data_IF_172149881814
#
_entry.id   IF_172149881814
#
_cell.length_a   1.000
_cell.length_b   1.000
_cell.length_c   1.000
_cell.angle_alpha   90.00
_cell.angle_beta   90.00
_cell.angle_gamma   90.00
#
_symmetry.space_group_name_H-M   'P 1'
#
loop_
_entity.id
_entity.type
_entity.pdbx_description
1 polymer ?
#
# COMPACT_ATOMS: atom_id res chain seq x y z
N UNK A 1 -21.00 30.08 0.12
CA UNK A 1 -21.22 28.78 0.99
C UNK A 1 -20.40 28.54 1.44
N UNK A 2 -20.33 27.91 2.58
CA UNK A 2 -20.01 28.00 3.49
C UNK A 2 -18.81 26.93 3.51
N UNK A 3 -17.57 27.35 3.44
CA UNK A 3 -16.13 26.13 2.72
C UNK A 3 -16.15 25.20 3.80
N UNK A 4 -16.17 25.27 5.05
CA UNK A 4 -16.60 24.19 6.17
C UNK A 4 -16.99 23.20 5.84
N UNK A 5 -18.03 22.89 4.76
CA UNK A 5 -18.95 22.05 5.07
C UNK A 5 -18.94 21.49 2.73
N UNK A 6 -17.61 22.14 2.28
CA UNK A 6 -17.17 21.81 1.09
C UNK A 6 -15.66 20.76 1.51
N UNK A 7 -15.58 19.44 1.09
CA UNK A 7 -14.46 18.52 1.26
C UNK A 7 -13.96 18.67 -0.41
N UNK A 8 -12.68 18.49 -0.31
CA UNK A 8 -12.00 18.55 -1.61
C UNK A 8 -11.35 16.87 -1.38
N UNK A 9 -11.80 16.07 -2.19
CA UNK A 9 -11.43 14.39 -2.33
C UNK A 9 -10.39 14.28 -3.44
N UNK A 10 -8.85 13.95 -2.79
CA UNK A 10 -7.81 13.70 -3.99
C UNK A 10 -7.59 12.35 -3.91
N UNK A 11 -8.69 11.86 -5.46
CA UNK A 11 -8.15 10.33 -5.41
C UNK A 11 -6.80 10.15 -7.01
N UNK A 12 -5.78 9.37 -6.05
CA UNK A 12 -4.49 9.45 -6.71
C UNK A 12 -4.52 8.64 -7.38
N UNK A 13 -4.70 7.14 -7.08
CA UNK A 13 -4.28 5.44 -7.72
C UNK A 13 -5.55 5.15 -7.30
N UNK A 14 -4.96 4.41 -8.00
CA UNK A 14 -6.09 2.48 -7.92
C UNK A 14 -6.09 2.58 -6.44
N UNK A 15 -4.80 2.20 -5.86
CA UNK A 15 -4.68 1.70 -4.24
C UNK A 15 -5.57 3.11 -2.99
N UNK A 16 -5.85 4.18 -3.57
CA UNK A 16 -6.52 5.08 -3.03
C UNK A 16 -8.05 4.63 -3.50
N UNK A 17 -8.40 4.38 -4.75
CA UNK A 17 -9.48 3.94 -5.06
C UNK A 17 -10.06 2.73 -4.24
N UNK A 18 -9.40 1.99 -4.36
CA UNK A 18 -9.60 0.71 -3.38
C UNK A 18 -10.21 0.90 -2.02
N UNK A 19 -9.28 1.91 -1.35
CA UNK A 19 -9.24 2.25 -0.08
C UNK A 19 -10.59 2.82 0.18
N UNK A 20 -10.89 4.14 -0.95
CA UNK A 20 -12.01 4.84 -0.18
C UNK A 20 -12.97 4.57 -0.76
N UNK A 21 -13.25 4.07 -2.07
CA UNK A 21 -14.38 3.48 -3.24
C UNK A 21 -15.27 2.50 -2.97
N UNK A 22 -14.18 1.45 -2.31
CA UNK A 22 -14.79 0.06 -2.32
C UNK A 22 -14.93 -0.22 -0.72
N UNK A 23 -15.11 1.06 -0.05
CA UNK A 23 -15.44 0.77 1.26
C UNK A 23 -16.43 1.89 1.31
N UNK A 24 -16.50 1.78 2.53
CA UNK A 24 -18.38 2.61 3.12
C UNK A 24 -17.68 4.38 3.15
N UNK A 25 -16.65 4.77 2.75
CA UNK A 25 -16.45 5.99 2.99
C UNK A 25 -17.04 7.01 2.03
N UNK A 26 -17.53 6.53 1.04
CA UNK A 26 -18.05 7.66 0.25
C UNK A 26 -19.47 8.21 0.47
N UNK A 27 -20.48 7.32 1.04
CA UNK A 27 -21.31 7.44 1.80
C UNK A 27 -21.44 8.39 3.55
N UNK A 28 -20.44 7.69 4.08
CA UNK A 28 -19.94 8.24 5.08
C UNK A 28 -19.54 10.32 4.64
N UNK A 29 -18.87 10.35 3.79
CA UNK A 29 -18.32 11.52 3.79
C UNK A 29 -19.53 12.64 2.82
N UNK A 30 -20.12 12.00 2.33
CA UNK A 30 -21.84 12.75 1.81
C UNK A 30 -23.00 13.02 3.05
N UNK A 31 -22.96 12.09 3.90
CA UNK A 31 -23.35 11.91 5.25
C UNK A 31 -22.81 13.52 6.12
N UNK A 32 -21.60 13.52 6.16
CA UNK A 32 -20.82 14.70 7.15
C UNK A 32 -20.81 16.17 6.17
N UNK A 33 -20.79 16.21 4.98
CA UNK A 33 -20.40 17.74 4.20
C UNK A 33 -21.33 17.67 3.20
N UNK A 34 -21.87 19.03 3.11
CA UNK A 34 -22.99 19.34 1.89
C UNK A 34 -22.09 19.33 0.32
N UNK A 35 -21.14 19.22 0.33
CA UNK A 35 -20.66 18.95 -1.12
C UNK A 35 -19.68 18.08 -1.15
N UNK A 36 -19.53 17.50 -1.85
CA UNK A 36 -17.97 17.02 -2.44
C UNK A 36 -17.50 16.98 -3.91
N UNK A 37 -16.28 17.70 -3.44
CA UNK A 37 -15.28 17.88 -4.94
C UNK A 37 -14.32 16.53 -5.28
N UNK A 38 -14.41 15.88 -6.24
CA UNK A 38 -13.33 14.74 -5.95
C UNK A 38 -12.40 15.21 -7.50
N UNK A 39 -11.44 16.01 -6.98
CA UNK A 39 -10.03 15.89 -7.68
C UNK A 39 -9.19 14.40 -8.10
N UNK A 40 -9.74 14.13 -9.26
CA UNK A 40 -9.19 12.57 -9.51
C UNK A 40 -8.22 12.50 -10.54
N UNK A 41 -7.14 12.04 -10.33
CA UNK A 41 -6.12 11.64 -10.85
C UNK A 41 -6.28 10.34 -11.79
N UNK A 42 -7.02 9.69 -11.75
CA UNK A 42 -7.70 8.65 -12.39
C UNK A 42 -9.12 9.13 -13.60
N UNK A 43 -9.11 8.41 -14.55
CA UNK A 43 -10.42 8.68 -15.54
C UNK A 43 -11.83 8.54 -15.33
N UNK A 44 -12.81 9.84 -15.51
CA UNK A 44 -13.74 9.42 -15.42
C UNK A 44 -14.63 8.60 -14.92
N UNK A 45 -14.58 7.03 -16.17
CA UNK A 45 -15.04 6.08 -16.40
C UNK A 45 -14.72 5.07 -14.84
N UNK A 46 -14.21 5.33 -14.41
CA UNK A 46 -13.62 4.34 -12.93
C UNK A 46 -15.26 4.55 -12.02
N UNK A 47 -15.30 5.72 -12.03
CA UNK A 47 -16.28 6.02 -11.26
C UNK A 47 -17.66 5.67 -11.73
N UNK A 48 -18.00 5.48 -12.91
CA UNK A 48 -19.40 5.15 -13.43
C UNK A 48 -20.59 3.88 -12.77
N UNK A 49 -19.62 3.48 -11.81
CA UNK A 49 -20.50 2.13 -11.33
C UNK A 49 -21.13 2.89 -10.05
N UNK A 50 -20.16 4.36 -9.41
CA UNK A 50 -21.10 4.95 -8.26
C UNK A 50 -21.75 5.67 -8.32
N UNK A 51 -22.86 5.84 -7.40
CA UNK A 51 -23.12 7.03 -6.70
C UNK A 51 -22.85 8.02 -6.44
N UNK A 52 -22.56 9.05 -7.27
CA UNK A 52 -21.92 10.32 -7.53
C UNK A 52 -23.14 11.38 -6.93
N UNK A 53 -24.39 11.15 -6.65
CA UNK A 53 -24.90 12.62 -6.47
C UNK A 53 -24.56 13.08 -5.29
N UNK A 54 -24.47 14.72 -5.82
CA UNK A 54 -23.91 15.51 -4.47
C UNK A 54 -22.60 15.68 -4.70
N UNK A 55 -22.03 14.62 -5.88
CA UNK A 55 -20.68 15.40 -5.76
C UNK A 55 -20.18 15.86 -7.04
N UNK A 56 -19.06 16.81 -7.50
CA UNK A 56 -18.72 17.42 -8.77
C UNK A 56 -16.94 16.66 -8.92
N UNK A 57 -17.30 15.83 -9.92
CA UNK A 57 -15.90 14.79 -10.24
C UNK A 57 -15.21 15.87 -11.06
N UNK A 58 -14.05 15.83 -11.27
CA UNK A 58 -12.80 16.75 -11.20
C UNK A 58 -11.81 16.26 -11.74
N UNK A 59 -11.52 15.93 -13.01
CA UNK A 59 -10.12 15.67 -13.53
C UNK A 59 -8.99 16.36 -13.46
N UNK A 60 -7.42 15.55 -12.50
CA UNK A 60 -6.74 15.94 -12.73
C UNK A 60 -5.86 15.85 -14.14
N UNK A 61 -4.98 16.91 -14.59
CA UNK A 61 -3.84 16.71 -15.87
C UNK A 61 -2.91 15.82 -15.05
N UNK A 62 -1.96 14.83 -15.63
CA UNK A 62 -1.07 14.17 -15.66
C UNK A 62 0.17 15.46 -15.62
N UNK A 63 0.91 15.28 -14.63
CA UNK A 63 2.10 15.99 -14.24
C UNK A 63 3.37 15.06 -14.60
N UNK A 64 4.02 16.02 -15.50
CA UNK A 64 5.35 15.44 -15.85
C UNK A 64 6.16 16.44 -15.02
N UNK A 65 6.89 15.61 -14.44
CA UNK A 65 7.98 15.91 -13.57
C UNK A 65 9.28 16.49 -14.79
N UNK A 66 9.72 18.00 -14.55
CA UNK A 66 10.54 18.82 -14.79
C UNK A 66 12.19 18.34 -14.26
N UNK A 67 13.05 18.69 -15.04
CA UNK A 67 14.38 17.48 -14.00
C UNK A 67 14.68 18.50 -13.03
N UNK A 68 14.50 19.72 -13.02
CA UNK A 68 14.66 20.65 -12.08
C UNK A 68 13.89 19.96 -10.91
N UNK A 69 12.78 19.87 -10.95
CA UNK A 69 11.97 19.20 -9.77
C UNK A 69 12.32 18.00 -9.47
N UNK A 70 12.16 17.32 -11.01
CA UNK A 70 12.85 15.58 -9.75
C UNK A 70 14.25 15.84 -9.07
N UNK A 71 15.30 16.71 -9.39
CA UNK A 71 16.54 16.67 -8.51
C UNK A 71 16.10 17.14 -7.41
N UNK A 72 15.55 18.22 -6.78
CA UNK A 72 14.89 18.24 -5.85
C UNK A 72 13.79 17.95 -4.92
N UNK A 73 13.19 17.04 -5.63
CA UNK A 73 12.69 15.77 -5.19
C UNK A 73 13.58 14.95 -4.76
N UNK A 74 14.45 14.19 -5.44
CA UNK A 74 15.66 13.08 -5.13
C UNK A 74 16.63 13.91 -3.90
N UNK A 75 16.99 14.70 -3.96
CA UNK A 75 17.99 15.40 -2.90
C UNK A 75 17.06 15.35 -1.73
N UNK A 76 16.13 15.67 -1.32
CA UNK A 76 15.36 15.98 -0.40
C UNK A 76 14.90 14.13 0.21
N UNK A 77 14.33 13.39 -0.34
CA UNK A 77 14.47 11.99 -0.08
C UNK A 77 15.72 11.59 0.22
N UNK A 78 16.92 11.45 -0.41
CA UNK A 78 18.02 11.06 0.03
C UNK A 78 18.57 12.11 1.33
N UNK A 79 18.08 13.05 1.35
CA UNK A 79 18.65 14.18 2.69
C UNK A 79 17.84 13.01 3.66
N UNK A 80 16.33 12.94 3.82
CA UNK A 80 15.39 11.96 4.77
C UNK A 80 15.75 10.65 4.92
N UNK A 81 15.99 10.10 3.78
CA UNK A 81 16.73 8.55 3.87
C UNK A 81 18.33 8.53 4.90
N UNK A 82 19.43 9.56 4.67
CA UNK A 82 20.44 9.28 4.95
C UNK A 82 20.41 9.80 7.06
N UNK A 83 19.71 10.67 6.50
CA UNK A 83 18.57 11.56 8.24
C UNK A 83 18.57 10.38 9.21
N UNK A 84 17.84 9.27 8.73
CA UNK A 84 17.26 8.40 9.48
C UNK A 84 17.99 6.81 9.41
N UNK A 85 18.78 6.59 8.48
CA UNK A 85 19.60 5.53 8.36
C UNK A 85 20.29 5.01 9.67
N UNK A 86 20.80 5.82 10.36
CA UNK A 86 21.85 4.88 11.52
C UNK A 86 21.48 3.61 12.04
N UNK A 87 20.00 3.99 12.49
CA UNK A 87 19.79 2.00 13.27
C UNK A 87 18.85 1.94 12.18
N UNK A 88 18.22 2.05 11.13
CA UNK A 88 17.63 1.63 10.14
C UNK A 88 17.83 0.64 9.04
N UNK A 89 17.40 -0.69 8.76
CA UNK A 89 18.20 -0.94 7.98
C UNK A 89 17.02 -1.11 6.28
N UNK A 90 16.29 -0.74 6.76
CA UNK A 90 14.85 -0.17 5.76
C UNK A 90 15.49 0.92 4.37
N UNK A 91 16.05 1.79 5.35
CA UNK A 91 16.62 3.33 4.75
C UNK A 91 17.92 2.85 4.16
N UNK A 92 18.46 2.31 5.22
CA UNK A 92 19.78 1.84 4.19
C UNK A 92 19.67 1.12 3.00
N UNK A 93 19.37 0.38 2.75
CA UNK A 93 18.61 -0.45 2.07
C UNK A 93 17.97 0.31 0.24
N UNK A 94 17.33 1.06 0.91
CA UNK A 94 16.11 2.21 -0.21
C UNK A 94 17.52 2.91 -0.23
N UNK A 95 18.55 3.58 0.41
CA UNK A 95 20.19 4.06 -0.26
C UNK A 95 20.80 3.11 -0.67
N UNK A 96 21.16 2.10 -0.76
CA UNK A 96 21.80 1.11 -1.96
C UNK A 96 20.70 1.04 -3.06
N UNK A 97 19.72 0.93 -3.36
CA UNK A 97 18.80 0.41 -3.98
C UNK A 97 18.81 1.85 -5.08
N UNK A 98 18.76 2.90 -4.76
CA UNK A 98 18.48 4.13 -4.76
C UNK A 98 20.05 4.93 -5.97
N UNK A 99 21.50 3.96 -5.14
CA UNK A 99 22.65 4.42 -6.11
C UNK A 99 22.76 3.86 -7.49
N UNK A 100 23.15 4.83 -8.20
CA UNK A 100 23.86 4.28 -9.45
C UNK A 100 25.08 4.42 -9.98
N UNK A 101 26.00 3.27 -10.24
CA UNK A 101 27.20 4.08 -11.24
C UNK A 101 27.30 4.46 -12.80
N UNK A 102 26.07 4.44 -13.14
CA UNK A 102 25.73 4.33 -14.90
C UNK A 102 26.77 5.70 -14.91
N UNK A 103 27.28 5.87 -16.16
CA UNK A 103 28.07 7.53 -16.92
C UNK A 103 27.04 7.79 -17.43
N UNK A 104 26.14 7.81 -17.45
CA UNK A 104 24.33 9.52 -18.46
C UNK A 104 24.75 10.08 -17.21
N UNK A 105 24.07 11.11 -17.84
CA UNK A 105 24.01 12.63 -17.53
C UNK A 105 23.16 12.25 -15.86
N UNK A 106 21.82 11.46 -16.44
CA UNK A 106 21.38 11.24 -15.07
C UNK A 106 21.85 10.34 -14.27
N UNK A 107 22.62 9.24 -14.28
CA UNK A 107 23.91 8.51 -13.08
C UNK A 107 24.47 10.03 -12.30
N UNK A 108 24.73 10.71 -13.36
CA UNK A 108 26.08 11.81 -12.23
C UNK A 108 24.99 12.71 -11.84
N UNK A 109 23.98 13.00 -12.27
CA UNK A 109 23.32 13.78 -10.86
C UNK A 109 22.86 13.05 -10.32
N UNK A 110 22.49 11.64 -10.21
CA UNK A 110 21.78 11.40 -8.91
C UNK A 110 23.21 10.67 -7.51
N UNK A 111 24.38 10.58 -8.21
CA UNK A 111 25.81 11.00 -7.38
C UNK A 111 25.98 12.02 -6.99
N UNK A 112 25.65 12.95 -7.91
CA UNK A 112 25.55 14.68 -7.13
C UNK A 112 25.16 14.80 -6.06
N UNK A 113 23.55 14.31 -6.14
CA UNK A 113 22.39 14.44 -4.77
C UNK A 113 22.78 13.51 -3.72
N UNK A 114 23.07 12.35 -3.99
CA UNK A 114 24.14 11.03 -2.69
C UNK A 114 25.13 12.73 -2.03
N UNK A 115 26.94 13.38 -2.93
CA UNK A 115 27.22 13.73 -2.10
C UNK A 115 26.36 14.95 -2.04
N UNK A 116 25.54 15.82 -2.22
CA UNK A 116 24.74 16.97 -1.49
C UNK A 116 24.13 16.66 0.07
N UNK A 117 23.16 15.37 -0.11
CA UNK A 117 22.78 14.72 0.77
C UNK A 117 23.61 14.13 1.99
N UNK A 118 24.94 14.02 1.74
CA UNK A 118 25.59 13.39 2.71
C UNK A 118 26.54 14.67 3.56
N UNK A 119 25.80 15.51 3.50
CA UNK A 119 26.37 16.95 4.23
C UNK A 119 25.40 17.61 4.74
N UNK A 120 24.04 17.53 3.80
CA UNK A 120 22.86 18.67 4.40
C UNK A 120 21.96 17.24 4.18
N UNK A 121 21.57 16.76 4.94
CA UNK A 121 20.29 15.92 5.09
C UNK A 121 19.49 16.28 6.59
N UNK A 122 19.88 17.68 7.93
CA UNK A 122 19.19 18.03 8.88
C UNK A 122 18.00 18.37 7.88
N UNK A 123 17.28 18.20 9.40
CA UNK A 123 15.44 18.98 8.90
C UNK A 123 15.44 20.18 8.32
N UNK A 124 16.12 21.13 8.05
CA UNK A 124 16.32 22.34 7.54
C UNK A 124 16.95 22.29 6.41
N UNK A 125 17.90 21.77 6.28
CA UNK A 125 18.19 21.08 4.57
C UNK A 125 17.34 20.78 3.83
N UNK A 126 16.36 18.87 4.46
CA UNK A 126 15.42 18.89 3.87
C UNK A 126 14.42 19.62 3.47
N UNK A 127 13.57 21.04 4.40
CA UNK A 127 12.82 21.75 4.02
C UNK A 127 14.13 23.03 3.03
N UNK A 128 14.72 23.70 2.73
CA UNK A 128 15.42 23.82 1.70
C UNK A 128 15.70 23.10 0.78
N UNK A 129 15.45 21.85 0.23
CA UNK A 129 14.57 21.25 -0.84
C UNK A 129 13.83 21.38 -1.01
N UNK A 130 12.70 21.10 -0.11
CA UNK A 130 11.55 21.15 -0.66
C UNK A 130 10.67 22.88 -1.23
N UNK A 131 11.53 23.86 -0.17
CA UNK A 131 11.25 24.86 -1.03
C UNK A 131 11.96 24.85 -2.19
N UNK A 132 12.78 24.54 -2.60
CA UNK A 132 13.59 24.63 -3.88
C UNK A 132 12.78 23.80 -4.97
N UNK A 133 12.79 22.67 -4.76
CA UNK A 133 11.53 21.70 -5.42
C UNK A 133 10.15 22.65 -5.58
N UNK A 134 8.97 23.28 -4.63
CA UNK A 134 8.17 24.26 -4.81
C UNK A 134 8.38 25.60 -6.02
N UNK A 135 10.08 26.34 -5.79
CA UNK A 135 9.82 26.78 -6.79
C UNK A 135 9.93 26.61 -8.11
N UNK A 136 9.50 24.87 -8.86
CA UNK A 136 9.71 24.53 -9.95
C UNK A 136 7.82 24.39 -10.19
N UNK A 137 7.28 24.39 -9.24
CA UNK A 137 5.92 24.42 -9.24
C UNK A 137 5.05 25.79 -9.52
N UNK A 138 5.63 26.83 -9.00
CA UNK A 138 5.22 28.04 -9.07
C UNK A 138 4.52 28.90 -10.85
N UNK A 139 5.37 28.16 -11.42
CA UNK A 139 5.01 28.88 -13.05
C UNK A 139 4.34 28.05 -13.45
N UNK A 140 4.30 26.72 -13.17
CA UNK A 140 3.94 25.73 -14.08
C UNK A 140 2.45 25.55 -14.46
N UNK A 141 2.10 25.81 -15.70
CA UNK A 141 0.97 25.49 -16.13
C UNK A 141 -0.40 25.05 -15.85
N UNK A 142 -0.14 23.49 -15.44
CA UNK A 142 -0.74 22.84 -14.10
C UNK A 142 -1.06 23.26 -12.77
N UNK A 143 0.40 23.67 -12.26
CA UNK A 143 -0.21 24.42 -11.05
C UNK A 143 -0.91 25.29 -11.16
N UNK A 144 -1.35 26.48 -12.31
CA UNK A 144 -1.86 27.46 -12.55
C UNK A 144 -3.85 27.05 -12.69
N UNK A 145 -3.56 25.69 -13.12
CA UNK A 145 -4.95 25.34 -13.67
C UNK A 145 -5.33 24.96 -12.19
N UNK A 146 -4.71 24.19 -11.20
CA UNK A 146 -4.72 23.52 -10.03
C UNK A 146 -5.36 24.84 -9.18
N UNK A 147 -4.73 26.12 -9.22
CA UNK A 147 -5.00 26.98 -8.18
C UNK A 147 -6.71 27.62 -8.80
N UNK A 148 -6.42 27.82 -10.32
CA UNK A 148 -8.09 28.18 -10.65
C UNK A 148 -9.36 27.32 -10.16
N UNK A 149 -8.97 25.62 -9.97
CA UNK A 149 -9.90 24.90 -9.59
C UNK A 149 -10.27 25.10 -8.60
N UNK A 150 -9.04 24.82 -7.39
CA UNK A 150 -9.25 25.69 -6.04
C UNK A 150 -9.98 26.46 -5.82
N UNK A 151 -9.49 28.11 -6.63
CA UNK A 151 -10.18 29.39 -6.49
C UNK A 151 -11.83 29.03 -6.47
N UNK A 152 -12.06 28.33 -7.58
CA UNK A 152 -13.41 28.01 -8.19
C UNK A 152 -14.63 27.21 -6.74
N UNK A 153 -13.77 26.57 -7.07
CA UNK A 153 -14.63 24.79 -5.81
C UNK A 153 -14.49 25.37 -4.16
N UNK A 154 -13.11 26.15 -3.71
CA UNK A 154 -13.11 26.65 -2.32
C UNK A 154 -13.22 25.34 -1.07
N UNK A 155 -12.89 24.26 -1.54
CA UNK A 155 -12.95 22.93 -0.50
C UNK A 155 -12.47 24.35 0.83
N UNK A 156 -12.80 23.32 2.10
CA UNK A 156 -12.69 23.81 3.35
C UNK A 156 -11.10 23.07 3.77
N UNK A 157 -11.42 21.82 3.65
CA UNK A 157 -10.23 20.58 3.41
C UNK A 157 -9.65 19.91 2.17
N UNK A 158 -8.84 20.09 2.11
CA UNK A 158 -8.07 19.24 0.57
C UNK A 158 -7.52 18.06 1.24
N UNK A 159 -8.34 16.63 1.16
CA UNK A 159 -8.08 15.55 1.55
C UNK A 159 -7.28 14.70 0.99
N UNK A 160 -5.91 14.10 1.05
CA UNK A 160 -5.10 13.14 -0.12
C UNK A 160 -5.49 11.83 0.31
N UNK A 161 -6.01 10.82 -0.78
CA UNK A 161 -5.86 9.56 -0.63
C UNK A 161 -4.75 9.07 -0.29
N UNK A 162 -3.76 9.83 -1.00
CA UNK A 162 -2.34 9.26 -0.91
C UNK A 162 -1.27 10.34 -0.71
N UNK A 163 -0.46 10.02 -0.28
CA UNK A 163 1.02 11.08 0.75
C UNK A 163 2.51 11.13 -0.35
N UNK A 164 2.60 10.10 -1.34
CA UNK A 164 3.96 10.00 -2.09
C UNK A 164 3.92 10.37 -3.48
N UNK A 165 3.20 9.61 -4.14
CA UNK A 165 3.20 10.39 -5.71
C UNK A 165 4.03 11.85 -5.84
N UNK A 166 5.26 11.64 -6.55
CA UNK A 166 5.46 13.11 -7.31
C UNK A 166 4.66 13.95 -7.80
N UNK A 167 3.31 13.48 -8.80
CA UNK A 167 2.64 14.57 -9.72
C UNK A 167 1.35 14.96 -8.12
N UNK A 168 0.86 14.56 -7.14
CA UNK A 168 0.14 15.39 -6.25
C UNK A 168 0.74 16.90 -5.56
N UNK A 169 2.03 17.02 -5.62
CA UNK A 169 2.88 17.85 -5.58
C UNK A 169 2.64 19.16 -5.42
N UNK A 170 2.39 19.36 -6.73
CA UNK A 170 1.68 20.69 -7.12
C UNK A 170 0.95 21.33 -7.01
N UNK A 171 -0.59 20.26 -6.46
CA UNK A 171 -1.55 20.01 -5.95
C UNK A 171 -1.66 20.67 -4.64
N UNK A 172 -0.84 20.42 -4.17
CA UNK A 172 -0.54 20.79 -2.73
C UNK A 172 -0.01 21.89 -2.50
N UNK A 173 0.82 22.24 -3.71
CA UNK A 173 1.94 23.76 -3.74
C UNK A 173 0.56 24.75 -4.11
N UNK A 174 -0.29 24.15 -4.90
CA UNK A 174 -1.53 24.90 -4.93
C UNK A 174 -2.80 25.29 -4.03
N UNK A 175 -2.62 24.27 -3.10
CA UNK A 175 -3.52 24.42 -1.67
C UNK A 175 -2.92 25.15 -1.16
N UNK A 176 -1.47 25.52 -0.28
CA UNK A 176 -1.08 26.39 -0.07
C UNK A 176 -0.56 27.84 -0.35
N UNK A 177 -0.91 28.14 -1.32
CA UNK A 177 -1.33 29.65 -1.82
C UNK A 177 -2.20 30.18 -2.51
N UNK A 178 -3.35 29.02 -1.89
CA UNK A 178 -4.71 29.52 -2.20
C UNK A 178 -5.12 29.51 -0.18
N UNK A 179 -4.50 28.88 0.54
CA UNK A 179 -4.67 28.98 1.64
C UNK A 179 -5.56 27.86 2.12
N UNK A 180 -5.79 26.92 1.34
CA UNK A 180 -6.63 26.12 1.59
C UNK A 180 -5.98 24.65 2.50
N UNK A 181 -6.59 24.17 4.08
CA UNK A 181 -6.03 23.11 4.56
C UNK A 181 -6.38 22.05 3.98
N UNK A 182 -4.76 21.39 4.15
CA UNK A 182 -4.99 20.03 3.33
C UNK A 182 -4.49 18.54 4.51
N UNK A 183 -5.16 17.78 4.29
CA UNK A 183 -5.32 16.21 5.06
C UNK A 183 -4.58 15.34 4.39
N UNK A 184 -3.40 14.64 4.50
CA UNK A 184 -3.50 13.45 3.84
C UNK A 184 -3.51 11.89 4.85
N UNK A 185 -3.94 10.64 4.18
CA UNK A 185 -4.00 9.57 4.88
C UNK A 185 -2.52 8.39 4.60
N UNK A 186 -1.88 8.27 5.13
CA UNK A 186 -0.69 7.51 5.18
C UNK A 186 -1.26 6.10 5.34
N UNK A 187 -1.22 5.63 3.61
CA UNK A 187 -2.36 4.45 2.91
C UNK A 187 -1.39 3.16 3.40
N UNK A 188 -0.33 2.91 3.57
CA UNK A 188 0.43 1.74 4.20
C UNK A 188 1.55 1.89 5.56
N UNK A 189 1.71 0.94 6.25
CA UNK A 189 2.50 0.68 7.54
C UNK A 189 4.29 0.72 7.03
N UNK A 190 3.66 0.39 5.93
CA UNK A 190 5.89 0.21 5.34
C UNK A 190 6.66 1.48 4.83
N UNK A 191 5.44 2.46 5.01
CA UNK A 191 5.68 3.58 4.26
C UNK A 191 6.72 4.40 4.98
N UNK A 192 6.81 4.75 6.22
CA UNK A 192 7.02 5.78 7.22
C UNK A 192 8.73 4.94 7.64
N UNK A 193 8.70 3.96 7.78
CA UNK A 193 9.78 3.34 8.33
C UNK A 193 10.77 2.34 7.30
N UNK A 194 10.87 2.75 6.00
CA UNK A 194 11.44 2.15 5.34
C UNK A 194 11.58 3.24 3.65
N UNK A 195 10.75 3.81 3.15
CA UNK A 195 10.49 4.16 1.98
C UNK A 195 11.33 5.88 2.00
N UNK A 196 11.23 6.80 0.88
CA UNK A 196 11.94 8.20 0.69
C UNK A 196 10.79 9.15 1.68
N UNK A 197 11.02 10.47 1.30
CA UNK A 197 10.80 11.00 1.63
C UNK A 197 9.07 11.58 1.15
N UNK A 198 7.50 11.86 1.86
CA UNK A 198 6.44 12.62 0.88
C UNK A 198 6.63 13.57 0.18
N UNK A 199 5.86 13.69 -0.73
CA UNK A 199 5.44 14.36 -1.66
C UNK A 199 5.70 16.37 -1.37
N UNK A 200 5.32 16.23 -0.36
CA UNK A 200 4.88 17.25 0.64
C UNK A 200 4.74 17.49 1.99
N UNK A 201 4.24 18.73 2.47
CA UNK A 201 4.26 18.74 3.81
C UNK A 201 2.38 18.85 3.83
N UNK A 202 1.86 18.15 4.53
CA UNK A 202 0.45 18.77 4.82
C UNK A 202 0.25 19.41 6.17
N UNK A 203 -0.99 19.99 6.30
CA UNK A 203 -1.43 20.67 7.54
C UNK A 203 -1.75 19.44 8.58
N UNK A 204 -2.95 18.15 7.91
CA UNK A 204 -2.94 17.66 9.19
C UNK A 204 -2.40 15.68 7.97
N UNK A 205 -2.17 14.59 9.17
CA UNK A 205 -2.51 13.44 9.04
C UNK A 205 -2.74 12.15 9.36
N UNK A 206 -3.56 11.30 8.71
CA UNK A 206 -4.59 10.35 9.23
C UNK A 206 -3.47 9.08 8.80
N UNK A 207 -3.21 8.40 10.17
CA UNK A 207 -2.86 6.71 10.28
C UNK A 207 -3.31 6.11 10.89
N UNK A 208 -3.27 4.58 10.61
CA UNK A 208 -4.19 3.18 10.82
C UNK A 208 -3.95 3.27 12.63
N UNK A 209 -2.47 2.71 13.07
CA UNK A 209 -2.85 2.85 14.73
C UNK A 209 -1.24 3.77 15.01
N UNK A 210 -1.11 3.37 16.52
CA UNK A 210 -0.45 4.58 17.32
C UNK A 210 0.75 4.00 17.45
N UNK A 211 1.22 2.62 16.45
CA UNK A 211 2.73 2.66 15.85
C UNK A 211 2.95 3.30 14.89
N UNK A 212 2.11 3.81 13.71
CA UNK A 212 2.18 4.74 12.78
C UNK A 212 2.50 6.08 13.06
N UNK A 213 1.84 6.42 14.34
CA UNK A 213 1.69 7.94 15.06
C UNK A 213 3.17 7.76 15.00
N UNK A 214 3.58 6.98 15.49
CA UNK A 214 5.16 7.24 16.58
C UNK A 214 6.04 6.92 15.32
N UNK A 215 5.95 6.50 14.62
CA UNK A 215 6.59 6.67 13.65
C UNK A 215 6.65 7.62 12.55
N UNK A 216 5.94 8.03 12.44
CA UNK A 216 5.83 9.62 11.68
C UNK A 216 6.38 10.35 12.49
N UNK A 217 6.21 11.09 14.10
CA UNK A 217 6.39 11.65 14.54
C UNK A 217 8.20 11.63 14.76
N UNK A 218 8.65 10.64 14.89
CA UNK A 218 10.13 10.14 14.99
C UNK A 218 11.18 10.58 13.30
N UNK A 219 10.39 9.73 12.64
CA UNK A 219 11.17 10.23 11.13
C UNK A 219 10.61 11.64 10.39
N UNK A 220 9.83 12.08 11.24
CA UNK A 220 9.17 13.61 10.47
C UNK A 220 9.11 14.66 11.71
N UNK A 221 10.28 15.24 11.96
CA UNK A 221 10.43 15.84 13.23
C UNK A 221 10.01 17.02 13.31
N UNK A 222 9.10 17.41 11.94
CA UNK A 222 8.69 19.25 12.37
C UNK A 222 7.10 18.98 12.73
N UNK A 223 6.64 17.43 12.42
CA UNK A 223 5.07 17.09 12.21
C UNK A 223 5.07 16.98 14.14
N UNK A 224 3.75 17.84 14.69
CA UNK A 224 3.19 17.83 15.88
C UNK A 224 2.06 16.18 16.42
N UNK A 225 2.56 15.94 17.54
CA UNK A 225 1.34 15.41 17.78
C UNK A 225 -0.24 16.00 17.15
N UNK A 226 -0.50 17.21 17.43
CA UNK A 226 -1.87 17.80 17.22
C UNK A 226 -2.09 17.42 15.62
N UNK A 227 -1.59 17.19 14.71
CA UNK A 227 -1.53 17.16 13.60
C UNK A 227 -2.04 15.52 12.80
N UNK A 228 -1.87 14.72 14.06
CA UNK A 228 -1.51 13.30 13.76
C UNK A 228 -3.35 12.54 14.10
N UNK A 229 -4.01 12.27 13.46
CA UNK A 229 -5.05 11.59 14.13
C UNK A 229 -5.02 9.71 13.66
N UNK A 230 -4.89 9.05 14.64
CA UNK A 230 -5.60 7.24 14.32
C UNK A 230 -6.82 7.21 14.56
N UNK A 231 -6.65 6.42 12.86
CA UNK A 231 -8.24 6.21 12.32
C UNK A 231 -8.36 5.12 12.01
N UNK A 232 -7.37 4.02 11.86
CA UNK A 232 -7.43 2.67 11.60
C UNK A 232 -7.21 2.63 9.72
N UNK A 233 -7.57 1.72 9.35
CA UNK A 233 -7.10 1.23 7.49
C UNK A 233 -8.36 1.45 7.00
N UNK A 234 -9.21 1.82 6.33
CA UNK A 234 -10.24 1.78 5.56
C UNK A 234 -9.92 0.60 4.62
N UNK A 235 -8.78 0.14 4.04
CA UNK A 235 -7.82 -0.85 3.19
C UNK A 235 -8.70 -2.47 4.03
N UNK A 236 -8.86 -2.72 4.95
CA UNK A 236 -9.57 -3.97 5.83
C UNK A 236 -10.57 -3.68 6.25
N UNK A 237 -11.19 -2.41 6.19
CA UNK A 237 -13.06 -2.51 6.04
C UNK A 237 -13.60 -3.31 4.87
N UNK A 238 -13.83 -2.89 3.83
CA UNK A 238 -14.45 -4.68 3.09
C UNK A 238 -14.62 -5.52 3.18
N UNK A 239 -13.41 -6.18 4.86
CA UNK A 239 -13.54 -7.65 4.85
C UNK A 239 -14.74 -7.69 5.79
N UNK A 240 -15.30 -6.92 6.17
CA UNK A 240 -16.20 -6.79 7.73
C UNK A 240 -17.66 -6.46 7.06
N UNK A 241 -17.38 -5.83 5.71
CA UNK A 241 -18.73 -5.15 5.01
C UNK A 241 -19.22 -6.32 4.27
N UNK A 242 -21.08 -6.37 4.30
CA UNK A 242 -21.73 -7.54 4.07
C UNK A 242 -22.15 -7.61 3.00
N UNK A 243 -22.04 -6.65 1.83
CA UNK A 243 -21.91 -6.79 0.23
C UNK A 243 -20.86 -7.52 -0.07
N UNK A 244 -19.65 -7.58 0.52
CA UNK A 244 -19.15 -8.41 0.29
C UNK A 244 -18.68 -9.81 0.89
N UNK A 245 -19.45 -10.65 1.31
CA UNK A 245 -19.65 -11.50 1.94
C UNK A 245 -19.93 -12.37 0.87
N UNK A 246 -19.26 -13.80 1.73
CA UNK A 246 -19.98 -14.96 0.66
C UNK A 246 -19.59 -16.07 1.63
N UNK A 247 -20.31 -17.21 0.87
CA UNK A 247 -19.87 -18.65 1.74
C UNK A 247 -18.78 -19.59 0.96
N UNK A 248 -18.72 -20.93 2.41
CA UNK A 248 -18.00 -21.85 1.60
C UNK A 248 -18.08 -22.16 0.37
N UNK A 249 -19.75 -22.36 0.14
CA UNK A 249 -19.75 -23.24 -1.22
C UNK A 249 -19.68 -21.89 -2.23
N UNK A 250 -19.61 -20.98 -2.47
CA UNK A 250 -19.23 -19.31 -3.54
C UNK A 250 -17.72 -19.79 -3.60
N UNK A 251 -16.79 -19.97 -2.68
CA UNK A 251 -15.43 -20.19 -2.50
C UNK A 251 -15.12 -21.51 -3.51
N UNK A 252 -15.14 -22.72 -3.37
CA UNK A 252 -15.13 -23.63 -3.63
C UNK A 252 -15.80 -23.62 -5.32
N UNK A 253 -16.65 -23.50 -5.59
CA UNK A 253 -17.16 -22.94 -6.78
C UNK A 253 -16.75 -21.80 -7.78
N UNK A 254 -16.78 -20.85 -7.15
CA UNK A 254 -15.67 -19.45 -7.74
C UNK A 254 -14.40 -20.18 -8.27
N UNK A 255 -13.50 -21.43 -7.25
CA UNK A 255 -12.11 -21.38 -7.67
C UNK A 255 -11.77 -22.90 -8.07
N UNK A 256 -13.07 -23.20 -8.27
CA UNK A 256 -12.92 -24.93 -9.07
C UNK A 256 -12.08 -25.57 -7.73
N UNK A 257 -12.26 -25.81 -6.89
CA UNK A 257 -12.13 -26.37 -5.74
C UNK A 257 -12.90 -27.53 -4.90
N UNK A 258 -12.14 -28.96 -3.94
CA UNK A 258 -12.98 -29.74 -4.26
C UNK A 258 -13.27 -29.01 -2.44
N UNK A 259 -14.36 -29.61 -2.43
CA UNK A 259 -15.29 -29.15 -1.23
C UNK A 259 -14.88 -29.98 0.35
N UNK A 260 -14.49 -30.89 -0.11
CA UNK A 260 -13.81 -32.25 0.96
C UNK A 260 -12.60 -32.00 1.21
N UNK A 261 -12.12 -31.17 0.65
CA UNK A 261 -10.51 -30.91 1.03
C UNK A 261 -10.10 -29.56 1.95
N UNK A 262 -9.17 -29.54 2.58
CA UNK A 262 -9.00 -28.33 2.63
C UNK A 262 -7.83 -27.20 1.68
N UNK A 263 -8.00 -26.29 2.24
CA UNK A 263 -7.38 -25.35 0.87
C UNK A 263 -6.32 -24.21 1.52
N UNK A 264 -5.23 -24.72 0.52
CA UNK A 264 -3.86 -23.64 1.08
C UNK A 264 -3.72 -22.36 -0.02
N UNK A 265 -3.97 -21.41 0.38
CA UNK A 265 -3.36 -20.09 -0.49
C UNK A 265 -1.67 -20.10 -0.65
N UNK A 266 -1.41 -19.89 -1.72
CA UNK A 266 0.01 -18.87 -1.75
C UNK A 266 -0.52 -17.47 -2.89
N UNK A 267 -0.28 -16.40 -2.09
CA UNK A 267 -0.21 -15.52 -2.51
C UNK A 267 1.42 -14.81 -3.14
N UNK A 268 1.00 -14.52 -4.15
CA UNK A 268 2.23 -13.94 -4.78
C UNK A 268 2.94 -12.38 -4.66
N UNK A 269 3.96 -11.71 -4.67
CA UNK A 269 4.06 -10.48 -4.72
C UNK A 269 4.66 -10.24 -6.07
N UNK A 270 5.05 -8.66 -6.45
CA UNK A 270 5.70 -8.69 -7.18
C UNK A 270 7.05 -8.90 -7.63
N UNK A 271 7.04 -8.94 -9.06
CA UNK A 271 9.18 -9.63 -9.13
C UNK A 271 10.31 -9.00 -9.32
N UNK A 272 10.06 -7.55 -8.73
CA UNK A 272 10.93 -6.79 -8.27
C UNK A 272 11.45 -7.23 -6.57
N UNK A 273 10.26 -7.70 -5.72
CA UNK A 273 10.12 -7.88 -4.45
C UNK A 273 10.50 -9.64 -4.15
N UNK A 274 9.62 -10.19 -4.91
CA UNK A 274 9.50 -11.60 -4.50
C UNK A 274 9.70 -12.92 -5.95
N UNK A 275 10.88 -12.32 -5.96
CA UNK A 275 11.34 -13.29 -7.48
C UNK A 275 11.47 -14.74 -7.41
N UNK A 276 11.29 -15.45 -6.26
CA UNK A 276 11.58 -16.74 -5.34
C UNK A 276 10.26 -17.03 -5.54
N UNK A 277 8.93 -16.47 -5.90
CA UNK A 277 8.19 -16.82 -5.65
C UNK A 277 7.71 -17.98 -6.92
N UNK A 278 7.94 -18.52 -7.91
CA UNK A 278 7.87 -19.68 -8.63
C UNK A 278 8.29 -20.79 -7.82
N UNK A 279 9.88 -20.60 -7.44
CA UNK A 279 10.51 -21.37 -6.43
C UNK A 279 9.29 -22.07 -5.64
N UNK A 280 8.62 -21.40 -4.60
CA UNK A 280 7.71 -21.50 -3.50
C UNK A 280 7.03 -22.34 -4.01
N UNK A 281 6.24 -22.03 -4.92
CA UNK A 281 4.94 -22.37 -5.86
C UNK A 281 5.69 -24.25 -6.09
N UNK A 282 6.56 -24.21 -6.58
CA UNK A 282 6.93 -25.40 -7.45
C UNK A 282 7.83 -26.25 -5.91
N UNK A 283 8.21 -25.71 -4.75
CA UNK A 283 8.53 -26.73 -3.88
C UNK A 283 6.99 -27.21 -3.23
N UNK A 284 5.82 -26.26 -2.91
CA UNK A 284 4.75 -26.76 -2.64
C UNK A 284 4.02 -27.53 -3.49
N UNK A 285 3.99 -27.66 -4.52
CA UNK A 285 3.56 -28.54 -6.12
C UNK A 285 3.78 -29.68 -5.50
N UNK A 286 5.27 -30.05 -5.74
CA UNK A 286 6.57 -31.13 -5.57
C UNK A 286 5.96 -31.91 -3.95
N UNK A 287 6.08 -30.95 -3.21
CA UNK A 287 5.56 -31.93 -2.09
C UNK A 287 4.43 -32.36 -1.96
N UNK A 288 3.07 -31.81 -2.32
CA UNK A 288 2.10 -32.54 -2.71
C UNK A 288 1.53 -33.67 -3.56
N UNK A 289 2.55 -34.19 -4.83
CA UNK A 289 2.67 -34.61 -5.41
C UNK A 289 3.55 -35.89 -4.49
N UNK A 290 5.08 -35.70 -3.97
CA UNK A 290 5.64 -36.63 -2.96
C UNK A 290 4.83 -37.05 -1.71
N UNK A 291 3.86 -36.64 -1.44
CA UNK A 291 3.42 -36.87 -0.12
C UNK A 291 4.17 -36.19 1.21
N UNK A 292 4.90 -35.62 1.22
CA UNK A 292 5.63 -34.94 1.95
C UNK A 292 4.85 -33.85 2.75
N UNK A 293 3.23 -33.39 1.99
CA UNK A 293 2.77 -33.12 3.43
C UNK A 293 1.11 -34.09 3.38
N UNK A 294 1.08 -34.26 4.72
CA UNK A 294 0.63 -35.33 5.25
C UNK A 294 -0.96 -35.47 5.27
N UNK A 295 -1.49 -34.57 4.39
CA UNK A 295 -2.99 -34.43 3.88
C UNK A 295 -3.31 -33.91 2.85
N UNK A 296 -4.40 -34.57 1.61
CA UNK A 296 -4.87 -34.37 0.32
C UNK A 296 -4.97 -32.52 0.47
N UNK A 297 -4.85 -31.66 -0.52
CA UNK A 297 -5.14 -30.55 0.06
C UNK A 297 -5.55 -29.45 -1.90
N UNK A 298 -6.53 -28.77 -1.60
CA UNK A 298 -6.98 -27.66 -2.71
C UNK A 298 -5.45 -26.62 -2.78
N UNK A 299 -4.47 -26.54 -3.64
CA UNK A 299 -3.63 -25.57 -3.68
C UNK A 299 -4.24 -24.45 -5.21
N UNK A 300 -4.53 -23.11 -4.22
CA UNK A 300 -4.75 -22.24 -4.53
C UNK A 300 -3.88 -21.17 -4.74
N UNK A 301 -2.82 -20.16 -6.56
CA UNK A 301 -2.31 -19.50 -6.28
C UNK A 301 -3.13 -18.30 -6.50
N UNK A 302 -3.03 -17.11 -6.05
CA UNK A 302 -3.37 -15.61 -6.51
C UNK A 302 -2.36 -14.67 -6.92
N UNK A 303 -1.82 -14.48 -7.89
CA UNK A 303 -1.03 -13.63 -8.52
C UNK A 303 -1.13 -11.71 -7.90
N UNK A 304 0.26 -11.67 -7.90
CA UNK A 304 -0.19 -10.22 -7.94
C UNK A 304 -0.38 -8.97 -9.00
N UNK A 305 -1.40 -8.27 -8.20
CA UNK A 305 -2.52 -7.18 -9.13
C UNK A 305 -1.32 -6.32 -9.92
N UNK A 306 0.08 -6.36 -9.69
CA UNK A 306 1.15 -5.54 -10.37
C UNK A 306 1.53 -6.77 -12.38
N UNK A 307 1.56 -7.75 -11.41
CA UNK A 307 1.90 -8.81 -12.41
C UNK A 307 0.85 -9.41 -13.69
N UNK A 308 1.40 -9.74 -14.94
CA UNK A 308 0.96 -10.77 -15.89
C UNK A 308 0.66 -12.19 -16.01
N UNK A 309 0.42 -12.53 -16.36
CA UNK A 309 0.22 -14.21 -15.78
C UNK A 309 1.15 -15.40 -16.86
N UNK A 310 1.73 -14.37 -17.46
CA UNK A 310 2.77 -15.34 -18.16
C UNK A 310 4.00 -15.58 -17.14
N UNK A 311 4.49 -14.84 -15.94
CA UNK A 311 5.46 -14.96 -15.49
C UNK A 311 5.13 -16.73 -14.73
N UNK A 312 3.98 -17.41 -14.52
CA UNK A 312 3.72 -18.54 -14.20
C UNK A 312 3.01 -19.56 -15.19
N UNK A 313 3.50 -19.38 -16.62
CA UNK A 313 3.40 -20.19 -17.48
C UNK A 313 3.64 -21.72 -17.57
N UNK A 314 4.63 -21.34 -17.06
CA UNK A 314 5.43 -22.91 -16.98
C UNK A 314 4.59 -23.60 -15.58
N UNK A 315 4.50 -23.06 -15.05
CA UNK A 315 4.46 -23.78 -13.86
C UNK A 315 2.43 -24.46 -13.51
N UNK A 316 1.71 -23.64 -14.73
CA UNK A 316 0.54 -24.27 -14.82
C UNK A 316 0.95 -24.91 -15.87
N UNK A 317 1.68 -25.12 -16.84
CA UNK A 317 1.69 -26.71 -17.64
C UNK A 317 1.87 -27.61 -16.79
N UNK A 318 2.75 -27.51 -15.88
CA UNK A 318 3.63 -28.64 -15.26
C UNK A 318 3.16 -29.25 -14.18
N UNK A 319 1.84 -28.22 -13.54
CA UNK A 319 1.26 -28.31 -12.41
C UNK A 319 -0.62 -28.03 -12.85
N UNK A 320 -1.15 -28.59 -13.14
CA UNK A 320 -2.14 -28.86 -13.68
C UNK A 320 -3.64 -28.27 -12.80
N UNK A 321 -2.90 -29.53 -11.53
CA UNK A 321 -3.95 -29.25 -10.55
C UNK A 321 -3.67 -27.94 -9.61
N UNK A 322 -2.81 -26.80 -10.15
CA UNK A 322 -3.41 -25.63 -9.46
C UNK A 322 -4.39 -24.62 -9.73
N UNK A 323 -4.75 -24.88 -9.38
CA UNK A 323 -6.11 -23.48 -9.11
C UNK A 323 -5.34 -21.88 -9.01
N UNK A 324 -5.89 -20.66 -10.21
CA UNK A 324 -5.06 -19.93 -10.40
C UNK A 324 -6.34 -18.99 -10.37
N UNK A 325 -6.12 -18.07 -9.28
CA UNK A 325 -6.33 -16.67 -9.19
C UNK A 325 -5.75 -15.01 -9.75
N UNK A 326 -6.48 -14.52 -10.70
CA UNK A 326 -5.83 -13.78 -11.29
C UNK A 326 -6.39 -12.32 -10.68
N UNK A 327 -6.17 -11.23 -9.90
CA UNK A 327 -6.67 -10.11 -9.55
C UNK A 327 -7.28 -9.30 -10.91
N UNK A 328 -8.75 -8.78 -10.01
CA UNK A 328 -9.33 -8.27 -11.06
C UNK A 328 -9.04 -6.76 -11.87
N UNK A 329 -8.10 -6.37 -11.43
CA UNK A 329 -7.31 -5.12 -11.83
C UNK A 329 -7.29 -4.26 -13.03
N UNK A 330 -8.13 -3.64 -13.49
CA UNK A 330 -7.83 -3.34 -14.78
C UNK A 330 -7.05 -1.98 -15.29
N UNK A 331 -6.00 -1.93 -15.86
CA UNK A 331 -5.21 -0.66 -16.48
C UNK A 331 -6.41 0.15 -17.04
N UNK A 332 -6.59 1.63 -16.40
CA UNK A 332 -7.27 3.08 -17.26
C UNK A 332 -6.98 3.42 -17.90
N UNK A 333 -5.41 3.67 -17.47
CA UNK A 333 -4.76 4.34 -18.62
C UNK A 333 -3.32 4.12 -18.53
N UNK A 334 -2.85 4.00 -20.03
CA UNK A 334 -1.90 3.47 -20.38
C UNK A 334 -0.24 5.10 -20.00
N UNK A 335 -0.47 5.89 -20.90
CA UNK A 335 0.32 6.73 -20.64
C UNK A 335 -0.07 8.00 -19.62
N UNK A 336 0.56 7.81 -18.78
CA UNK A 336 0.48 8.18 -17.14
C UNK A 336 1.83 8.16 -17.00
N UNK A 337 2.37 8.90 -15.90
CA UNK A 337 3.88 9.60 -15.44
C UNK A 337 4.06 7.82 -14.51
N UNK A 338 3.11 7.50 -14.04
CA UNK A 338 2.95 6.44 -13.19
C UNK A 338 2.32 5.27 -13.55
N UNK A 339 2.44 4.51 -14.54
CA UNK A 339 1.52 3.31 -15.25
C UNK A 339 0.71 2.31 -13.61
N UNK A 340 1.31 1.95 -13.31
CA UNK A 340 0.95 0.83 -12.30
C UNK A 340 0.13 1.82 -11.31
N UNK A 341 -0.15 3.17 -11.41
CA UNK A 341 -1.17 3.85 -10.43
C UNK A 341 -2.08 4.03 -10.81
N UNK A 342 -2.38 3.72 -12.34
CA UNK A 342 -3.66 3.26 -12.82
C UNK A 342 -4.11 2.26 -13.18
N UNK A 343 -3.71 1.18 -12.10
CA UNK A 343 -4.45 0.01 -11.74
C UNK A 343 -5.27 -0.15 -11.12
N UNK A 344 -6.98 -0.62 -11.59
CA UNK A 344 -8.08 0.04 -10.74
C UNK A 344 -8.46 -1.42 -10.18
N UNK A 345 -8.57 -2.08 -8.91
CA UNK A 345 -9.25 -2.92 -8.51
C UNK A 345 -10.81 -3.03 -8.85
N UNK A 346 -11.50 -4.48 -9.07
CA UNK A 346 -13.17 -4.29 -9.41
C UNK A 346 -13.51 -4.59 -8.28
N UNK A 347 -15.06 -4.41 -7.83
CA UNK A 347 -15.94 -4.82 -6.41
C UNK A 347 -15.49 -6.35 -6.86
N UNK A 348 -15.52 -7.31 -8.02
CA UNK A 348 -14.87 -8.99 -8.23
C UNK A 348 -14.02 -9.26 -7.12
N UNK A 349 -12.47 -8.33 -7.82
CA UNK A 349 -11.74 -8.69 -7.02
C UNK A 349 -11.68 -9.17 -5.88
N UNK A 350 -12.33 -7.75 -4.81
CA UNK A 350 -12.56 -7.74 -3.72
C UNK A 350 -12.92 -8.78 -3.08
N UNK A 351 -14.16 -9.11 -3.74
CA UNK A 351 -14.89 -10.45 -2.88
C UNK A 351 -14.33 -11.81 -3.38
N UNK A 352 -13.40 -11.81 -4.56
CA UNK A 352 -12.28 -13.19 -4.74
C UNK A 352 -11.53 -12.47 -3.44
N UNK A 353 -10.75 -11.94 -3.32
CA UNK A 353 -9.96 -12.00 -2.53
C UNK A 353 -10.91 -12.15 -1.03
N UNK A 354 -11.55 -11.57 -0.52
CA UNK A 354 -12.11 -11.76 0.78
C UNK A 354 -12.94 -13.56 0.82
N UNK A 355 -13.10 -13.74 -0.04
CA UNK A 355 -13.53 -15.70 -0.32
C UNK A 355 -11.96 -15.86 0.25
N UNK A 356 -11.14 -15.53 -0.74
CA UNK A 356 -9.70 -16.55 -0.28
C UNK A 356 -9.52 -16.04 1.06
N UNK A 357 -9.27 -15.22 1.66
CA UNK A 357 -8.93 -14.78 2.96
C UNK A 357 -9.44 -15.38 4.07
N UNK A 358 -10.93 -15.70 3.85
CA UNK A 358 -11.95 -15.96 4.84
C UNK A 358 -12.42 -17.45 4.74
N UNK A 359 -11.97 -17.91 3.84
CA UNK A 359 -12.11 -19.65 3.64
C UNK A 359 -11.26 -20.47 3.47
N UNK A 360 -9.98 -19.93 3.20
CA UNK A 360 -8.44 -21.00 3.10
C UNK A 360 -8.18 -21.16 3.99
N UNK A 361 -7.50 -22.38 4.52
CA UNK A 361 -7.26 -22.74 5.99
C UNK A 361 -5.90 -22.41 5.91
N UNK A 362 -5.02 -22.08 5.60
CA UNK A 362 -3.19 -21.10 5.49
C UNK A 362 -3.51 -20.11 4.60
N UNK A 363 -2.74 -19.03 4.78
CA UNK A 363 -2.16 -18.42 4.14
C UNK A 363 -0.35 -18.48 3.81
N UNK A 364 0.61 -18.19 2.49
CA UNK A 364 1.51 -18.29 2.54
C UNK A 364 1.75 -17.06 1.49
N UNK A 365 2.85 -16.51 1.92
CA UNK A 365 3.04 -15.03 1.07
C UNK A 365 4.47 -14.93 1.82
N UNK A 366 5.40 -14.00 0.66
CA UNK A 366 6.69 -14.06 0.97
C UNK A 366 6.57 -12.33 1.29
N UNK A 367 7.01 -12.31 2.58
CA UNK A 367 6.95 -11.04 3.48
C UNK A 367 5.80 -9.66 3.10
N UNK A 368 4.65 -10.02 2.94
CA UNK A 368 3.80 -9.04 2.09
C UNK A 368 2.74 -8.87 3.31
N UNK A 369 2.00 -7.59 3.14
CA UNK A 369 0.66 -7.34 3.72
C UNK A 369 -0.59 -8.02 3.81
N UNK A 370 -0.55 -9.23 2.96
CA UNK A 370 -1.51 -10.07 2.78
C UNK A 370 -1.03 -11.14 3.85
N UNK A 371 0.07 -11.37 4.41
CA UNK A 371 0.00 -11.69 6.46
C UNK A 371 -0.97 -10.91 7.20
N UNK A 372 -1.26 -9.79 6.98
CA UNK A 372 -1.80 -9.10 7.83
C UNK A 372 -3.47 -9.41 7.26
N UNK A 373 -3.36 -9.33 6.07
CA UNK A 373 -5.14 -10.11 5.39
C UNK A 373 -5.67 -10.82 5.78
N UNK A 374 -5.11 -12.00 5.93
CA UNK A 374 -5.42 -13.22 6.28
C UNK A 374 -5.25 -13.44 8.20
N UNK A 375 -4.27 -12.62 8.64
CA UNK A 375 -4.79 -12.60 10.37
C UNK A 375 -6.15 -11.98 10.49
N UNK A 376 -6.61 -10.98 9.90
CA UNK A 376 -8.12 -10.59 9.88
C UNK A 376 -9.20 -11.50 10.21
N UNK A 377 -9.07 -12.75 9.54
CA UNK A 377 -9.90 -13.69 9.48
C UNK A 377 -9.33 -14.80 10.65
N UNK A 378 -8.36 -14.86 11.06
CA UNK A 378 -7.73 -15.41 12.12
C UNK A 378 -6.64 -16.68 11.52
N UNK A 379 -6.55 -16.53 9.89
CA UNK A 379 -5.64 -17.23 9.57
C UNK A 379 -4.36 -17.98 9.88
N UNK A 380 -3.56 -18.95 9.62
CA UNK A 380 -2.30 -19.08 9.87
C UNK A 380 -1.70 -18.60 8.72
N UNK A 381 -0.33 -18.18 9.01
CA UNK A 381 0.48 -17.49 7.97
C UNK A 381 2.10 -18.23 7.88
N UNK A 382 2.53 -18.93 7.11
CA UNK A 382 3.76 -18.81 6.75
C UNK A 382 4.52 -17.68 5.50
N UNK A 383 5.51 -17.50 5.95
CA UNK A 383 6.48 -16.17 4.94
C UNK A 383 7.68 -16.72 4.28
N UNK A 384 7.79 -17.61 3.11
CA UNK A 384 8.90 -18.28 2.56
C UNK A 384 10.14 -18.03 2.59
N UNK A 385 11.29 -17.44 2.58
CA UNK A 385 12.51 -16.87 2.21
C UNK A 385 13.77 -17.20 2.46
N UNK A 386 13.36 -18.06 1.02
CA UNK A 386 14.92 -19.34 0.77
C UNK A 386 16.01 -18.05 0.18
N UNK A 387 15.98 -17.57 -0.06
CA UNK A 387 16.75 -16.50 -0.73
C UNK A 387 18.33 -15.91 0.37
N UNK A 388 19.21 -15.76 0.18
CA UNK A 388 20.30 -15.04 1.05
C UNK A 388 21.47 -14.94 0.22
N UNK A 389 22.13 -13.65 1.17
CA UNK A 389 23.29 -13.53 -0.06
C UNK A 389 24.44 -14.66 0.36
N UNK A 390 24.00 -15.73 0.67
CA UNK A 390 25.12 -16.96 0.38
C UNK A 390 24.78 -18.01 -0.54
N UNK A 391 23.55 -17.77 -1.30
CA UNK A 391 22.83 -19.34 -1.84
C UNK A 391 22.92 -18.86 -3.47
N UNK A 392 23.14 -17.73 -3.40
CA UNK A 392 22.41 -17.62 -5.32
C UNK A 392 20.82 -17.35 -5.62
N UNK A 393 20.08 -17.26 -4.61
CA UNK A 393 19.14 -17.19 -4.78
C UNK A 393 18.47 -15.64 -4.79
N UNK A 394 17.57 -14.74 -4.93
CA UNK A 394 16.88 -13.60 -4.91
C UNK A 394 17.03 -13.46 -3.24
N UNK A 395 17.74 -12.56 -2.59
CA UNK A 395 18.23 -12.75 -1.05
C UNK A 395 16.70 -12.11 -0.62
N UNK A 396 15.89 -12.54 -0.34
CA UNK A 396 14.33 -12.03 0.05
C UNK A 396 14.69 -12.21 1.34
N UNK A 397 15.35 -12.77 2.49
CA UNK A 397 16.25 -12.58 4.02
C UNK A 397 15.77 -11.52 4.14
N UNK A 398 16.83 -10.26 3.43
CA UNK A 398 16.79 -8.85 3.60
C UNK A 398 15.87 -8.69 4.40
N UNK A 399 14.16 -8.41 3.84
CA UNK A 399 13.11 -8.32 3.78
C UNK A 399 12.79 -8.28 5.61
N UNK A 400 13.28 -9.46 6.12
CA UNK A 400 12.83 -9.85 7.83
C UNK A 400 13.77 -8.49 8.65
N UNK A 401 14.73 -7.81 8.16
CA UNK A 401 15.35 -6.78 8.86
C UNK A 401 14.78 -5.25 8.52
N UNK A 402 13.97 -5.42 7.46
CA UNK A 402 12.88 -3.85 7.93
C UNK A 402 12.05 -3.46 9.01
N UNK A 403 11.77 -2.49 9.40
CA UNK A 403 11.70 -2.16 10.63
C UNK A 403 9.94 -2.28 11.10
N UNK A 404 9.42 -2.41 10.05
CA UNK A 404 7.95 -2.71 10.34
C UNK A 404 7.66 -4.52 9.90
N UNK A 405 8.90 -5.52 9.31
CA UNK A 405 8.76 -6.35 9.42
C UNK A 405 9.24 -7.20 10.69
N UNK A 406 10.52 -6.65 11.10
CA UNK A 406 11.01 -7.21 11.76
C UNK A 406 9.62 -7.05 13.21
N UNK A 407 8.87 -6.57 13.51
CA UNK A 407 7.91 -6.23 14.62
C UNK A 407 6.93 -8.05 14.01
N UNK A 408 6.64 -8.26 12.96
CA UNK A 408 6.16 -9.53 12.55
C UNK A 408 6.67 -10.67 13.17
N UNK A 409 8.27 -10.72 12.75
CA UNK A 409 9.25 -11.57 12.98
C UNK A 409 9.12 -11.93 14.62
N UNK A 410 9.31 -10.73 15.02
CA UNK A 410 9.52 -10.91 16.86
C UNK A 410 8.24 -10.79 17.35
N UNK A 411 6.63 -10.74 16.88
CA UNK A 411 5.61 -11.36 17.34
C UNK A 411 5.69 -12.40 17.27
N UNK A 412 6.18 -13.81 16.64
CA UNK A 412 5.72 -15.07 16.22
C UNK A 412 4.63 -15.28 16.07
N UNK A 413 3.68 -14.33 15.05
CA UNK A 413 2.76 -14.38 14.55
C UNK A 413 2.73 -15.58 13.75
N UNK A 414 3.50 -15.59 12.59
CA UNK A 414 3.90 -15.97 11.54
C UNK A 414 5.54 -17.66 11.44
N UNK A 415 5.28 -18.07 11.08
CA UNK A 415 5.80 -18.97 10.33
C UNK A 415 7.00 -18.31 9.52
N UNK A 416 8.37 -18.23 9.75
CA UNK A 416 9.30 -18.03 9.06
C UNK A 416 10.01 -19.49 8.43
N UNK A 417 10.04 -19.46 7.40
CA UNK A 417 10.56 -20.49 6.35
C UNK A 417 12.00 -20.32 6.01
N UNK A 418 12.82 -20.53 6.30
CA UNK A 418 14.44 -20.38 5.18
C UNK A 418 15.09 -21.30 4.16
N UNK A 419 13.88 -22.33 4.25
CA UNK A 419 14.36 -23.43 3.67
C UNK A 419 12.83 -24.36 2.95
N UNK A 420 13.26 -25.31 1.89
CA UNK A 420 12.00 -26.45 1.88
C UNK A 420 11.44 -26.84 2.79
N UNK A 421 12.15 -27.80 3.76
CA UNK A 421 12.32 -28.29 4.81
C UNK A 421 11.23 -27.80 5.85
N UNK A 422 11.93 -26.19 6.47
CA UNK A 422 11.00 -25.61 7.08
C UNK A 422 9.56 -25.00 6.71
N UNK A 423 9.62 -24.80 5.10
CA UNK A 423 8.22 -24.71 4.49
C UNK A 423 7.14 -25.69 4.59
N UNK A 424 7.78 -26.82 4.37
CA UNK A 424 6.50 -27.98 4.36
C UNK A 424 6.25 -28.43 6.06
N UNK A 425 7.31 -28.21 6.89
CA UNK A 425 7.56 -28.68 8.46
C UNK A 425 6.30 -27.46 9.03
N UNK A 426 6.01 -26.22 8.33
CA UNK A 426 5.10 -25.03 8.55
C UNK A 426 4.34 -25.40 8.38
N UNK A 427 3.91 -26.10 6.75
CA UNK A 427 2.97 -26.26 6.13
C UNK A 427 1.59 -27.41 7.21
N UNK A 428 2.24 -28.44 7.22
CA UNK A 428 1.77 -29.59 8.19
C UNK A 428 1.43 -28.96 9.64
N UNK A 429 2.41 -28.64 10.19
CA UNK A 429 2.18 -27.79 11.61
C UNK A 429 0.71 -27.37 11.68
N UNK A 430 0.36 -26.33 10.47
CA UNK A 430 -0.83 -25.11 11.27
C UNK A 430 -2.00 -25.89 10.09
N UNK A 431 -1.62 -27.24 9.48
CA UNK A 431 -2.77 -28.04 8.90
C UNK A 431 -2.96 -28.93 10.24
N UNK A 432 -2.18 -29.36 11.10
CA UNK A 432 -2.58 -30.02 11.99
C UNK A 432 -3.15 -29.00 13.47
N UNK A 433 -2.52 -27.71 13.78
CA UNK A 433 -2.68 -27.13 14.21
C UNK A 433 -2.89 -25.54 14.00
N UNK A 434 -4.02 -25.10 13.37
CA UNK A 434 -4.51 -23.63 13.08
C UNK A 434 -4.69 -22.85 13.85
N UNK A 435 -4.82 -22.88 15.40
CA UNK A 435 -4.76 -21.88 16.17
C UNK A 435 -3.35 -21.65 17.07
N UNK A 436 -2.52 -22.31 16.80
CA UNK A 436 -1.18 -22.31 17.49
C UNK A 436 -0.47 -20.90 17.58
N UNK A 437 -0.83 -19.99 16.80
CA UNK A 437 -0.19 -18.87 16.80
C UNK A 437 -1.22 -17.67 16.56
N UNK A 438 -2.93 -18.11 17.55
CA UNK A 438 -4.01 -17.23 16.94
C UNK A 438 -3.51 -15.84 17.86
N UNK A 439 -2.43 -16.13 19.24
CA UNK A 439 -2.69 -14.91 20.50
C UNK A 439 -2.01 -13.95 19.50
N UNK A 440 -0.41 -14.44 19.12
CA UNK A 440 0.41 -13.67 18.49
C UNK A 440 -0.15 -12.92 17.54
N UNK A 441 -0.90 -13.62 16.28
CA UNK A 441 -1.39 -12.76 15.12
C UNK A 441 -2.61 -11.69 15.90
N UNK A 442 -3.46 -11.93 16.44
CA UNK A 442 -4.67 -10.78 17.32
C UNK A 442 -3.64 -9.97 17.90
N UNK A 443 -2.27 -9.88 18.70
CA UNK A 443 -2.00 -9.35 19.05
C UNK A 443 -1.30 -8.07 18.16
N UNK A 444 -0.84 -8.61 17.04
CA UNK A 444 -0.27 -7.83 15.56
C UNK A 444 -0.82 -7.07 15.30
N UNK A 445 -1.95 -7.70 15.07
CA UNK A 445 -3.61 -6.95 14.50
C UNK A 445 -3.33 -5.19 15.21
N UNK A 446 -3.82 -5.42 16.54
CA UNK A 446 -3.94 -4.78 17.30
C UNK A 446 -2.94 -3.58 17.32
N UNK A 447 -1.80 -4.20 17.36
CA UNK A 447 -0.45 -2.98 16.80
C UNK A 447 -0.49 -2.27 16.06
N UNK A 448 -0.95 -3.00 14.43
CA UNK A 448 -0.54 -2.31 13.44
C UNK A 448 -1.67 -1.77 12.94
N UNK A 449 -2.74 -2.33 13.28
CA UNK A 449 -4.21 -1.76 12.62
C UNK A 449 -4.57 -0.71 13.77
N UNK A 450 -4.84 -1.14 15.09
CA UNK A 450 -5.33 -0.27 15.92
C UNK A 450 -6.46 -0.23 16.66
N UNK A 451 -6.93 0.24 15.82
CA UNK A 451 -8.93 0.41 15.72
C UNK A 451 -9.78 -0.59 15.25
N UNK A 452 -10.74 -0.77 15.26
CA UNK A 452 -11.70 -1.91 14.93
C UNK A 452 -11.92 -1.32 12.98
N UNK A 453 -12.12 -2.95 12.32
CA UNK A 453 -12.24 -2.52 11.04
C UNK A 453 -13.78 -2.19 10.73
N UNK A 454 -14.64 -2.28 11.55
CA UNK A 454 -16.41 -2.07 11.34
C UNK A 454 -16.32 -0.31 11.44
N UNK A 455 -16.83 0.48 10.99
CA UNK A 455 -16.82 1.70 11.31
C UNK A 455 -16.03 2.39 10.65
N UNK A 456 -14.59 2.10 10.58
CA UNK A 456 -13.56 2.50 9.96
C UNK A 456 -13.91 4.34 8.99
N UNK A 457 -14.37 3.85 8.12
CA UNK A 457 -15.04 4.85 7.13
C UNK A 457 -15.44 6.08 7.93
N UNK A 458 -16.64 5.80 8.19
CA UNK A 458 -17.30 7.10 9.41
C UNK A 458 -16.63 7.64 10.66
N UNK A 459 -15.24 6.87 10.92
CA UNK A 459 -14.01 7.59 11.95
C UNK A 459 -13.33 8.42 10.68
N UNK A 460 -13.06 7.92 9.65
CA UNK A 460 -12.28 8.99 8.95
C UNK A 460 -13.33 10.23 8.73
N UNK A 461 -14.73 9.80 8.32
CA UNK A 461 -15.53 11.41 7.81
C UNK A 461 -15.84 12.32 8.71
N UNK A 462 -15.74 11.75 10.12
CA UNK A 462 -15.92 12.28 11.42
C UNK A 462 -14.01 13.49 11.74
N UNK A 463 -13.16 12.12 11.01
CA UNK A 463 -12.01 13.26 11.34
C UNK A 463 -12.01 14.38 10.65
N UNK A 464 -12.23 13.83 9.00
CA UNK A 464 -12.35 15.26 8.07
C UNK A 464 -12.93 16.19 7.99
N UNK A 465 -14.31 15.93 8.75
CA UNK A 465 -14.90 17.14 9.78
C UNK A 465 -14.44 18.18 10.66
N UNK A 466 -14.51 17.62 11.14
CA UNK A 466 -13.33 17.74 12.35
C UNK A 466 -12.40 19.12 12.25
N UNK A 467 -11.39 18.55 11.37
CA UNK A 467 -10.30 19.05 10.37
C UNK A 467 -10.77 19.97 9.66
N UNK A 468 -12.16 20.02 9.00
CA UNK A 468 -12.36 21.01 8.25
C UNK A 468 -13.15 22.34 9.03
N UNK A 469 -13.70 22.34 10.22
CA UNK A 469 -13.93 23.05 10.83
C UNK A 469 -12.72 23.81 11.93
N UNK A 470 -11.78 23.25 12.17
CA UNK A 470 -11.12 23.86 13.30
C UNK A 470 -9.61 24.49 12.69
#
# INVERSE_FOLDING_TARGET
MDSDNTLGLVITDGVGFRNFFLSGFLEEIKSNFQQIIIFSALPSSVFNEFDLSGCVLVHLEDYRESGFNWFFRKTKELAHLKKNAGNNFGFQDNLRANYTESNSRRGKLVRFAYKLSERFNSEESIERFYRLQQKSFANHPSTKNYRKLLSKYKPGLLFFTHQRPPYIAPLLYAAEKEEIKTCSFIFSWDNLASKGRMAGNFNHYLVWSGLMKDELLQFYGRISDKQVQVVGTPQFEPYVMPEYSSTKNEFHNRFDLDSELKTICFSCGDVSTSANDPLYIETIAEALIKNEIEENLNFLVRTSPAEEPERFTYLREKYPFIKWNYPAWTQSRSNHSETWSQRIPSTKDLKDLRMILEFSDLGINMCSTMSLDFMVFDKPVINPVFGSENNGLYNDQRFLKYAHYKKVVESGAVIIAENKKELIAGINTYLEKPGLHSPERKSLLRLQIGKPLKGTSAGIAASLKQLSTA
#
